data_IF_300791421397
#
_entry.id   IF_300791421397
#
_cell.length_a   1.000
_cell.length_b   1.000
_cell.length_c   1.000
_cell.angle_alpha   90.00
_cell.angle_beta   90.00
_cell.angle_gamma   90.00
#
_symmetry.space_group_name_H-M   'P 1'
#
loop_
_entity.id
_entity.type
_entity.pdbx_description
1 polymer ?
#
# COMPACT_ATOMS: atom_id res chain seq x y z
N UNK A 1 -13.15 20.61 -27.91
CA UNK A 1 -12.23 19.35 -27.87
C UNK A 1 -13.80 18.53 -27.47
N UNK A 2 -14.06 17.59 -28.70
CA UNK A 2 -15.50 17.17 -28.67
C UNK A 2 -15.44 16.26 -27.91
N UNK A 3 -16.54 16.53 -27.14
CA UNK A 3 -17.49 15.96 -26.14
C UNK A 3 -18.41 14.90 -26.45
N UNK A 4 -18.48 14.46 -27.08
CA UNK A 4 -19.49 13.48 -28.09
C UNK A 4 -19.86 12.01 -28.05
N UNK A 5 -18.36 11.34 -27.27
CA UNK A 5 -18.33 10.10 -27.45
C UNK A 5 -17.76 9.52 -25.98
N UNK A 6 -17.40 10.54 -25.36
CA UNK A 6 -16.38 10.01 -23.68
C UNK A 6 -17.68 8.91 -23.15
N UNK A 7 -16.87 7.53 -22.33
CA UNK A 7 -17.97 7.29 -22.13
C UNK A 7 -17.99 7.84 -20.76
N UNK A 8 -19.41 7.08 -19.85
CA UNK A 8 -19.86 7.72 -18.67
C UNK A 8 -19.65 6.28 -18.00
N UNK A 9 -18.06 6.64 -17.21
CA UNK A 9 -17.93 5.31 -16.44
C UNK A 9 -17.52 5.81 -14.88
N UNK A 10 -18.35 5.59 -14.34
CA UNK A 10 -17.64 5.86 -12.66
C UNK A 10 -16.59 4.95 -12.09
N UNK A 11 -15.62 4.98 -12.09
CA UNK A 11 -14.56 4.03 -11.50
C UNK A 11 -14.89 3.59 -9.93
N UNK A 12 -15.25 3.84 -9.48
CA UNK A 12 -15.72 3.78 -7.84
C UNK A 12 -16.73 3.63 -7.91
N UNK A 13 -17.55 2.43 -8.71
CA UNK A 13 -18.30 1.59 -8.34
C UNK A 13 -18.00 0.18 -7.76
N UNK A 14 -19.25 -0.58 -7.32
CA UNK A 14 -18.72 -1.50 -6.63
C UNK A 14 -18.54 -2.88 -8.08
N UNK A 15 -19.24 -2.64 -8.85
CA UNK A 15 -19.09 -3.52 -10.24
C UNK A 15 -17.34 -3.23 -10.72
N UNK A 16 -16.97 -1.85 -10.93
CA UNK A 16 -15.88 -1.70 -11.63
C UNK A 16 -14.71 -2.07 -10.74
N UNK A 17 -15.24 -1.59 -9.01
CA UNK A 17 -14.08 -2.27 -8.47
C UNK A 17 -13.53 -3.81 -8.27
N UNK A 18 -15.04 -4.40 -8.46
CA UNK A 18 -14.71 -6.08 -8.81
C UNK A 18 -14.03 -6.27 -10.15
N UNK A 19 -13.65 -5.48 -11.22
CA UNK A 19 -13.65 -5.63 -12.40
C UNK A 19 -13.11 -5.02 -13.17
N UNK A 20 -12.06 -4.24 -12.71
CA UNK A 20 -11.79 -2.76 -13.71
C UNK A 20 -11.50 -2.91 -15.23
N UNK A 21 -10.86 -4.21 -15.62
CA UNK A 21 -10.00 -4.21 -16.92
C UNK A 21 -10.96 -3.14 -18.20
N UNK A 22 -12.35 -4.16 -18.10
CA UNK A 22 -13.27 -3.58 -18.99
C UNK A 22 -13.25 -1.72 -19.32
N UNK A 23 -13.50 -1.44 -17.96
CA UNK A 23 -13.57 -0.17 -17.43
C UNK A 23 -12.39 0.82 -18.35
N UNK A 24 -11.01 0.26 -18.00
CA UNK A 24 -9.84 0.51 -18.58
C UNK A 24 -9.47 1.09 -19.80
N UNK A 25 -10.06 -0.41 -20.16
CA UNK A 25 -10.06 -0.34 -22.14
C UNK A 25 -10.57 0.31 -22.60
N UNK A 26 -12.01 0.93 -21.92
CA UNK A 26 -13.04 1.47 -23.07
C UNK A 26 -12.51 2.80 -22.55
N UNK A 27 -11.80 3.44 -21.12
CA UNK A 27 -11.35 4.95 -20.92
C UNK A 27 -10.68 5.15 -21.96
N UNK A 28 -9.50 4.11 -21.95
CA UNK A 28 -8.35 4.05 -22.66
C UNK A 28 -8.23 3.67 -24.46
N UNK A 29 -9.40 3.56 -24.92
CA UNK A 29 -10.27 3.54 -26.45
C UNK A 29 -10.42 5.19 -26.74
N UNK A 30 -11.30 5.97 -25.32
CA UNK A 30 -11.96 7.15 -25.53
C UNK A 30 -10.83 7.81 -26.36
N UNK A 31 -9.74 8.21 -25.21
CA UNK A 31 -8.53 9.26 -25.47
C UNK A 31 -7.76 8.73 -24.56
N UNK A 32 -6.78 9.97 -24.69
CA UNK A 32 -5.84 9.83 -24.01
C UNK A 32 -5.93 10.09 -22.47
N UNK A 33 -7.03 11.08 -22.25
CA UNK A 33 -7.33 11.58 -21.19
C UNK A 33 -8.97 11.72 -20.75
N UNK A 34 -9.21 10.97 -19.64
CA UNK A 34 -11.06 10.47 -19.18
C UNK A 34 -11.28 11.31 -17.91
N UNK A 35 -12.13 12.28 -17.78
CA UNK A 35 -12.95 13.03 -16.88
C UNK A 35 -13.93 12.07 -16.11
N UNK A 36 -13.45 11.62 -14.97
CA UNK A 36 -14.16 10.75 -14.31
C UNK A 36 -15.27 11.66 -13.52
N UNK A 37 -16.65 11.08 -13.72
CA UNK A 37 -17.86 12.15 -13.42
C UNK A 37 -18.17 12.57 -11.62
N UNK A 38 -17.43 11.31 -10.96
CA UNK A 38 -17.54 11.76 -10.03
C UNK A 38 -16.82 12.50 -9.01
N UNK A 39 -15.94 12.89 -9.07
CA UNK A 39 -15.25 13.88 -8.43
C UNK A 39 -14.49 14.50 -9.49
N UNK A 40 -14.78 14.52 -10.56
CA UNK A 40 -13.92 15.44 -11.77
C UNK A 40 -12.51 15.77 -12.16
N UNK A 41 -11.77 13.71 -11.69
CA UNK A 41 -10.56 14.10 -11.94
C UNK A 41 -10.10 13.69 -13.19
N UNK A 42 -9.76 13.79 -13.24
CA UNK A 42 -8.70 13.41 -15.23
C UNK A 42 -7.77 11.97 -14.61
N UNK A 43 -8.16 10.72 -15.47
CA UNK A 43 -7.22 9.73 -15.77
C UNK A 43 -7.02 9.55 -16.98
N UNK A 44 -5.44 8.86 -16.51
CA UNK A 44 -4.48 8.55 -17.93
C UNK A 44 -4.37 6.97 -17.17
N UNK A 45 -4.53 6.32 -18.47
CA UNK A 45 -4.75 5.00 -18.86
C UNK A 45 -3.83 4.41 -19.64
N UNK A 46 -2.95 5.19 -20.67
CA UNK A 46 -1.38 4.95 -21.44
C UNK A 46 -0.76 5.23 -20.87
N UNK A 47 -0.12 4.01 -21.09
CA UNK A 47 1.86 3.81 -20.29
C UNK A 47 2.56 5.28 -20.38
N UNK A 48 2.74 5.76 -21.60
CA UNK A 48 3.50 6.96 -21.15
C UNK A 48 3.04 8.38 -20.76
N UNK A 49 1.61 8.18 -20.90
CA UNK A 49 1.22 9.43 -20.03
C UNK A 49 1.47 9.07 -18.65
N UNK A 50 0.88 8.13 -18.21
CA UNK A 50 1.54 7.63 -16.49
C UNK A 50 2.99 7.62 -16.30
N UNK A 51 3.92 7.80 -16.93
CA UNK A 51 4.81 7.89 -16.93
C UNK A 51 5.62 9.41 -16.63
N UNK A 52 4.41 9.74 -17.22
CA UNK A 52 4.52 11.33 -16.96
C UNK A 52 4.41 11.99 -16.06
N UNK A 53 3.69 11.35 -15.45
CA UNK A 53 2.86 11.69 -13.60
C UNK A 53 4.29 11.63 -12.54
N UNK A 54 5.53 11.51 -13.08
CA UNK A 54 6.89 11.09 -12.31
C UNK A 54 7.35 12.51 -12.71
N UNK A 55 6.54 13.59 -13.15
CA UNK A 55 7.44 14.62 -13.80
C UNK A 55 7.43 15.59 -12.13
N UNK A 56 8.33 15.88 -11.54
CA UNK A 56 8.10 16.63 -10.23
C UNK A 56 8.08 17.91 -10.88
N UNK A 57 7.99 18.58 -11.58
CA UNK A 57 7.99 19.86 -12.14
C UNK A 57 6.76 20.20 -12.29
N UNK A 58 5.83 19.22 -13.04
CA UNK A 58 4.64 19.45 -13.29
C UNK A 58 3.87 19.05 -12.54
N UNK A 59 3.79 17.72 -11.68
CA UNK A 59 3.14 17.36 -10.36
C UNK A 59 3.42 17.43 -9.19
N UNK A 60 2.58 17.37 -7.72
CA UNK A 60 3.02 16.83 -6.77
C UNK A 60 2.16 15.72 -6.02
N UNK A 61 2.76 15.07 -4.60
CA UNK A 61 2.06 14.41 -4.36
C UNK A 61 1.14 14.62 -3.53
N UNK A 62 1.06 15.88 -3.10
CA UNK A 62 0.07 16.38 -2.10
C UNK A 62 -1.28 15.98 -1.58
N UNK A 63 -2.09 14.68 -2.49
CA UNK A 63 -3.07 14.06 -2.30
C UNK A 63 -2.64 12.66 -2.24
N UNK A 64 -1.71 12.11 -2.97
CA UNK A 64 -1.48 10.77 -2.78
C UNK A 64 -1.89 9.52 -3.90
N UNK A 65 -2.56 8.90 -2.63
CA UNK A 65 -3.99 8.03 -3.48
C UNK A 65 -5.24 8.84 -3.43
N UNK A 66 -5.48 9.66 -2.67
CA UNK A 66 -6.39 10.24 -2.28
C UNK A 66 -7.73 11.15 -3.90
N UNK A 67 -8.48 10.54 -4.47
CA UNK A 67 -8.53 11.26 -5.91
C UNK A 67 -9.73 12.05 -4.89
N UNK A 68 -10.24 12.31 -3.91
CA UNK A 68 -11.31 13.24 -3.60
C UNK A 68 -10.42 14.06 -2.92
N UNK A 69 -9.20 14.18 -2.75
CA UNK A 69 -8.40 15.52 -2.28
C UNK A 69 -8.78 15.51 -0.81
N UNK A 70 -9.49 14.75 -0.17
CA UNK A 70 -9.70 14.96 1.58
C UNK A 70 -8.99 14.70 2.18
N UNK A 71 -7.86 14.29 1.83
CA UNK A 71 -6.81 14.29 3.40
C UNK A 71 -5.56 15.44 2.78
N UNK A 72 -5.69 16.53 2.04
CA UNK A 72 -4.84 17.05 2.55
C UNK A 72 -4.95 18.35 3.96
N UNK A 73 -5.92 18.52 4.13
CA UNK A 73 -5.82 19.18 5.45
C UNK A 73 -6.01 18.57 6.52
N UNK A 74 -4.99 19.11 7.71
CA UNK A 74 -4.71 18.27 8.68
C UNK A 74 -4.69 16.90 8.87
N UNK A 75 -3.21 16.43 7.70
CA UNK A 75 -3.03 15.27 7.80
C UNK A 75 -1.08 15.94 7.44
N UNK A 76 -0.06 15.36 8.44
CA UNK A 76 1.38 15.88 8.12
C UNK A 76 1.56 14.74 7.09
N UNK A 77 2.69 15.37 6.25
CA UNK A 77 3.00 14.64 5.07
C UNK A 77 3.95 13.51 5.56
N UNK A 78 3.28 12.19 5.15
CA UNK A 78 4.03 11.13 4.98
C UNK A 78 5.16 10.98 3.92
N UNK A 79 5.73 10.36 3.57
CA UNK A 79 7.10 9.84 2.43
C UNK A 79 6.46 9.80 1.23
N UNK A 80 5.22 9.50 0.99
CA UNK A 80 4.33 9.12 -0.13
C UNK A 80 3.34 10.56 -0.58
N UNK A 81 2.99 11.05 0.30
CA UNK A 81 2.48 12.65 -0.02
C UNK A 81 3.84 14.00 0.50
N UNK A 82 4.41 13.50 -0.03
CA UNK A 82 5.70 14.84 0.19
C UNK A 82 6.92 14.89 -0.89
N UNK A 83 7.19 16.42 -1.48
CA UNK A 83 7.81 16.49 -2.68
C UNK A 83 9.22 16.38 -2.38
N UNK A 84 10.18 16.88 -3.35
CA UNK A 84 11.08 17.07 -3.20
C UNK A 84 11.46 18.69 -2.74
N UNK A 85 11.99 18.64 -2.27
CA UNK A 85 13.35 18.15 -1.78
C UNK A 85 13.33 17.42 -0.33
N UNK A 86 12.31 17.70 0.43
CA UNK A 86 11.88 17.02 1.42
C UNK A 86 11.46 15.58 1.57
N UNK A 87 11.08 14.99 -0.01
CA UNK A 87 10.91 13.71 -0.26
C UNK A 87 12.30 12.75 -0.04
N UNK A 88 13.14 14.18 -1.19
CA UNK A 88 14.44 13.17 -0.93
C UNK A 88 15.20 13.05 0.35
N UNK A 89 15.22 13.89 1.45
CA UNK A 89 15.22 13.85 2.77
C UNK A 89 15.16 12.46 3.35
N UNK A 90 13.75 12.27 3.77
CA UNK A 90 12.64 11.82 4.08
C UNK A 90 12.88 9.94 3.89
N UNK A 91 13.40 9.75 1.87
CA UNK A 91 13.85 8.77 1.39
C UNK A 91 15.29 8.28 2.31
N UNK A 92 16.35 9.43 2.11
CA UNK A 92 17.25 9.50 2.88
C UNK A 92 16.94 8.82 4.10
N UNK A 93 16.41 8.63 4.88
CA UNK A 93 16.75 8.64 6.56
C UNK A 93 15.84 6.95 6.43
N UNK A 94 15.23 6.29 5.27
CA UNK A 94 14.56 5.54 5.48
C UNK A 94 15.14 4.47 4.61
N UNK A 95 16.23 5.04 4.14
CA UNK A 95 16.97 4.13 3.00
C UNK A 95 17.86 2.79 3.55
N UNK A 96 18.09 3.28 5.02
CA UNK A 96 18.83 2.07 5.63
C UNK A 96 17.88 1.31 5.71
N UNK A 97 17.14 1.20 6.52
CA UNK A 97 16.22 0.18 7.38
C UNK A 97 15.37 -0.70 5.90
N UNK A 98 15.55 -0.19 4.82
CA UNK A 98 14.81 -0.99 3.56
C UNK A 98 16.42 -1.32 2.56
N UNK A 99 17.46 -1.60 2.67
CA UNK A 99 18.38 -2.17 1.96
C UNK A 99 18.06 -3.60 1.93
N UNK A 100 18.62 -3.75 0.70
CA UNK A 100 18.79 -5.26 0.47
C UNK A 100 19.42 -5.91 1.86
N UNK A 101 20.82 -5.77 2.52
CA UNK A 101 21.28 -5.92 3.41
C UNK A 101 20.07 -6.28 4.57
N UNK A 102 19.65 -5.27 5.12
CA UNK A 102 18.15 -5.20 6.08
C UNK A 102 17.10 -6.29 5.90
N UNK A 103 16.92 -5.87 4.28
CA UNK A 103 15.38 -7.13 4.11
C UNK A 103 15.89 -8.80 4.73
N UNK A 104 17.28 -8.79 3.79
CA UNK A 104 17.65 -9.93 3.90
C UNK A 104 17.87 -10.62 5.72
N UNK A 105 17.69 -9.52 6.86
CA UNK A 105 18.12 -10.00 8.10
C UNK A 105 16.74 -10.19 8.62
N UNK A 106 15.70 -10.16 7.99
CA UNK A 106 14.32 -10.20 7.96
C UNK A 106 13.82 -11.98 7.61
N UNK A 107 14.54 -12.55 6.30
CA UNK A 107 14.11 -13.56 6.40
C UNK A 107 13.52 -14.80 7.04
N UNK A 108 14.30 -15.23 7.55
CA UNK A 108 14.03 -16.02 9.00
C UNK A 108 12.93 -15.69 9.57
N UNK A 109 12.49 -14.49 9.79
CA UNK A 109 11.54 -13.98 11.08
C UNK A 109 10.37 -13.79 9.66
N UNK A 110 10.01 -13.78 8.83
CA UNK A 110 9.06 -13.57 7.68
C UNK A 110 8.60 -15.05 8.10
N UNK A 111 9.75 -16.02 6.90
CA UNK A 111 9.82 -17.50 7.14
C UNK A 111 9.20 -18.35 8.54
N UNK A 112 8.99 -17.76 9.95
CA UNK A 112 8.41 -18.46 10.83
C UNK A 112 7.01 -17.78 11.15
N UNK A 113 7.04 -16.49 10.64
CA UNK A 113 5.66 -15.92 10.76
C UNK A 113 4.44 -16.60 9.93
N UNK A 114 4.91 -17.03 8.31
CA UNK A 114 4.20 -17.70 7.76
C UNK A 114 4.10 -19.46 8.60
N UNK A 115 4.96 -19.69 8.64
CA UNK A 115 5.04 -21.26 9.33
C UNK A 115 4.15 -21.54 10.21
N UNK A 116 4.21 -20.62 11.11
CA UNK A 116 2.78 -20.58 12.45
C UNK A 116 1.74 -20.56 11.61
N UNK A 117 1.33 -19.47 10.88
CA UNK A 117 0.38 -19.27 10.38
C UNK A 117 -0.27 -20.58 9.74
N UNK A 118 0.58 -21.42 8.81
CA UNK A 118 0.38 -22.74 8.25
C UNK A 118 0.03 -23.71 9.17
N UNK A 119 0.83 -24.12 10.33
CA UNK A 119 0.81 -25.19 11.43
C UNK A 119 -0.08 -24.77 12.33
N UNK A 120 -0.60 -24.19 12.09
CA UNK A 120 -2.32 -23.16 13.14
C UNK A 120 -3.39 -23.95 11.91
N UNK A 121 -3.04 -23.48 10.70
CA UNK A 121 -4.52 -24.50 10.02
C UNK A 121 -3.89 -25.60 10.19
N UNK A 122 -3.10 -26.15 9.96
CA UNK A 122 -2.89 -28.01 9.56
C UNK A 122 -3.51 -28.71 10.93
N UNK A 123 -3.01 -28.11 11.92
CA UNK A 123 -3.27 -27.96 13.17
C UNK A 123 -5.18 -28.22 13.84
N UNK A 124 -5.53 -26.96 13.60
CA UNK A 124 -6.73 -27.03 13.45
C UNK A 124 -8.30 -27.46 12.37
N UNK A 125 -7.58 -27.31 11.66
CA UNK A 125 -8.37 -28.19 10.14
C UNK A 125 -8.01 -29.05 9.27
N UNK A 126 -7.10 -30.31 9.46
CA UNK A 126 -6.26 -31.44 9.04
C UNK A 126 -7.08 -31.64 7.38
N UNK A 127 -8.20 -31.52 7.22
CA UNK A 127 -8.82 -32.81 6.59
C UNK A 127 -10.19 -31.35 5.74
N UNK A 128 -10.07 -30.68 6.08
CA UNK A 128 -10.77 -29.56 5.71
C UNK A 128 -10.18 -28.16 4.63
N UNK A 129 -11.73 -27.86 3.29
CA UNK A 129 -10.86 -26.68 2.97
C UNK A 129 -10.72 -25.51 3.80
N UNK A 130 -9.39 -24.78 3.62
CA UNK A 130 -9.80 -23.05 4.82
C UNK A 130 -9.53 -21.68 3.28
N UNK A 131 -10.27 -20.72 4.21
CA UNK A 131 -10.15 -19.56 3.45
C UNK A 131 -8.45 -19.28 3.42
N UNK A 132 -8.13 -19.28 2.39
CA UNK A 132 -5.99 -19.13 3.06
C UNK A 132 -5.93 -17.34 3.08
N UNK A 133 -6.56 -16.30 2.38
CA UNK A 133 -6.96 -14.97 2.50
C UNK A 133 -6.62 -14.65 3.93
N UNK A 134 -8.52 -15.07 4.47
CA UNK A 134 -8.39 -14.97 5.94
C UNK A 134 -7.38 -15.06 7.11
N UNK A 135 -6.41 -16.82 6.98
CA UNK A 135 -5.73 -17.59 7.76
C UNK A 135 -4.64 -17.16 7.54
N UNK A 136 -3.88 -16.63 5.92
CA UNK A 136 -2.07 -16.17 6.01
C UNK A 136 -2.64 -15.10 5.35
N UNK A 137 -2.90 -14.76 3.90
CA UNK A 137 -2.35 -13.65 2.96
C UNK A 137 -2.98 -12.49 3.77
N UNK A 138 -3.71 -12.21 4.96
CA UNK A 138 -3.87 -11.15 5.25
C UNK A 138 -3.31 -11.11 6.62
N UNK A 139 -3.15 -12.02 7.51
CA UNK A 139 -2.71 -11.85 8.86
C UNK A 139 -1.26 -12.15 9.13
N UNK A 140 -0.40 -12.87 8.11
CA UNK A 140 0.73 -13.04 8.17
C UNK A 140 1.97 -11.08 7.63
N UNK A 141 1.07 -10.72 6.85
CA UNK A 141 2.06 -9.39 6.49
C UNK A 141 1.59 -8.52 7.24
N UNK A 142 0.64 -8.97 8.13
CA UNK A 142 0.37 -7.62 9.34
C UNK A 142 1.50 -7.96 10.78
N UNK A 143 1.72 -8.88 11.03
CA UNK A 143 2.22 -9.60 11.83
C UNK A 143 3.78 -9.75 11.46
N UNK A 144 4.00 -9.62 10.18
CA UNK A 144 5.78 -9.06 10.16
C UNK A 144 5.81 -7.75 9.82
N UNK A 145 4.79 -6.35 9.60
CA UNK A 145 4.92 -5.15 9.55
C UNK A 145 5.25 -4.94 10.93
N UNK A 146 4.05 -5.57 11.92
CA UNK A 146 4.21 -4.86 13.23
C UNK A 146 5.63 -5.10 13.80
N UNK A 147 6.26 -6.24 13.30
CA UNK A 147 7.23 -7.20 14.07
C UNK A 147 8.19 -6.15 13.63
N UNK A 148 8.44 -5.52 12.61
CA UNK A 148 9.69 -4.67 12.01
C UNK A 148 9.53 -3.55 12.60
N UNK A 149 8.48 -2.58 12.65
CA UNK A 149 8.22 -1.79 13.75
C UNK A 149 7.94 -1.66 15.29
N UNK A 150 8.43 -3.05 15.70
CA UNK A 150 8.54 -3.16 17.20
C UNK A 150 7.31 -3.06 17.85
N UNK A 151 6.33 -3.71 17.39
CA UNK A 151 4.87 -3.36 18.10
C UNK A 151 4.92 -5.07 18.44
N UNK A 152 3.90 -5.40 19.62
CA UNK A 152 3.91 -6.66 20.04
C UNK A 152 2.28 -6.99 18.93
N UNK A 153 2.23 -8.63 19.00
CA UNK A 153 1.55 -9.11 18.24
C UNK A 153 0.10 -9.27 19.37
N UNK A 154 -0.14 -8.61 20.19
CA UNK A 154 -1.47 -8.45 20.66
C UNK A 154 -2.47 -7.64 20.59
N UNK A 155 -2.24 -6.93 19.70
CA UNK A 155 -3.39 -5.98 18.57
C UNK A 155 -3.24 -6.37 17.74
N UNK A 156 -3.29 -7.56 17.40
CA UNK A 156 -3.99 -8.15 15.34
C UNK A 156 -4.60 -7.62 15.06
N UNK A 157 -5.99 -7.47 16.23
CA UNK A 157 -7.13 -7.07 14.79
C UNK A 157 -7.43 -5.74 15.15
N UNK A 158 -6.94 -5.15 15.85
CA UNK A 158 -6.84 -3.52 15.95
C UNK A 158 -6.23 -3.10 14.45
N UNK A 159 -4.77 -3.45 14.26
CA UNK A 159 -4.00 -3.35 13.08
C UNK A 159 -4.59 -3.72 12.08
N UNK A 160 -5.50 -4.97 11.83
CA UNK A 160 -6.08 -4.98 10.61
C UNK A 160 -7.45 -4.08 10.73
N UNK A 161 -8.23 -4.04 11.58
CA UNK A 161 -9.32 -2.77 11.27
C UNK A 161 -9.06 -1.45 11.24
N UNK A 162 -7.78 -0.77 11.45
CA UNK A 162 -6.97 0.23 11.45
C UNK A 162 -6.63 0.72 9.66
N UNK A 163 -5.96 -0.38 9.41
CA UNK A 163 -5.50 -1.27 8.02
C UNK A 163 -6.75 -0.74 7.07
N UNK A 164 -7.53 -1.73 6.76
CA UNK A 164 -9.09 -1.58 6.55
C UNK A 164 -9.37 -0.20 5.97
N UNK A 165 -9.48 0.30 7.10
CA UNK A 165 -10.49 1.87 7.51
C UNK A 165 -9.19 2.87 6.87
N UNK A 166 -7.90 2.51 6.55
CA UNK A 166 -7.40 3.42 6.35
C UNK A 166 -7.49 3.58 4.32
N UNK A 167 -7.53 1.86 4.02
CA UNK A 167 -7.38 1.79 2.85
C UNK A 167 -9.23 1.72 2.48
N UNK A 168 -10.12 1.38 2.71
CA UNK A 168 -11.25 1.93 2.09
C UNK A 168 -11.88 3.11 2.09
N UNK A 169 -10.88 4.26 2.63
CA UNK A 169 -11.18 5.44 2.59
C UNK A 169 -10.84 6.23 1.21
N UNK A 170 -10.25 5.46 0.64
CA UNK A 170 -9.36 5.81 -0.78
C UNK A 170 -10.61 5.72 -2.05
N UNK A 171 -11.33 6.67 -2.00
CA UNK A 171 -12.12 7.02 -3.20
C UNK A 171 -13.52 7.05 -2.30
N UNK A 172 -14.13 6.64 -1.14
CA UNK A 172 -15.42 6.96 -0.77
C UNK A 172 -15.50 8.17 0.62
N UNK A 173 -16.82 8.35 1.16
CA UNK A 173 -16.87 9.13 2.50
C UNK A 173 -16.51 8.47 3.51
N UNK A 174 -15.79 8.95 4.65
CA UNK A 174 -15.17 8.73 5.75
C UNK A 174 -16.32 8.21 6.52
N UNK A 175 -17.10 7.25 6.82
CA UNK A 175 -17.71 6.92 8.18
C UNK A 175 -16.89 7.10 9.63
N UNK A 176 -17.60 7.54 10.08
CA UNK A 176 -17.18 7.38 11.80
C UNK A 176 -16.61 6.76 12.26
N UNK A 177 -17.04 5.56 12.01
CA UNK A 177 -16.10 4.29 12.73
C UNK A 177 -14.69 4.52 12.00
N UNK A 178 -14.59 4.31 10.32
CA UNK A 178 -13.37 4.47 10.24
C UNK A 178 -12.60 5.57 10.43
N UNK A 179 -13.12 7.08 10.58
CA UNK A 179 -12.70 8.12 11.56
C UNK A 179 -11.73 7.62 12.78
N UNK A 180 -12.87 7.24 13.67
CA UNK A 180 -11.90 6.71 14.98
C UNK A 180 -11.00 5.64 15.13
N UNK A 181 -11.26 4.85 13.51
CA UNK A 181 -10.11 3.73 13.90
C UNK A 181 -8.56 4.22 13.27
N UNK A 182 -8.97 5.26 12.60
CA UNK A 182 -7.27 6.30 11.87
C UNK A 182 -7.18 7.21 13.25
N UNK A 183 -7.83 7.82 14.00
CA UNK A 183 -8.25 8.14 14.95
C UNK A 183 -6.98 7.15 16.53
N UNK A 184 -7.84 6.19 16.35
CA UNK A 184 -7.04 5.08 17.34
C UNK A 184 -5.61 5.08 16.96
N UNK A 185 -5.26 4.79 15.94
CA UNK A 185 -3.88 4.43 14.87
C UNK A 185 -3.12 5.45 15.39
N UNK A 186 -2.96 6.53 14.71
CA UNK A 186 -2.35 7.59 15.15
C UNK A 186 -1.76 7.79 16.53
N UNK A 187 -2.76 7.70 17.42
CA UNK A 187 -2.82 7.56 18.81
C UNK A 187 -1.67 6.65 19.37
N UNK A 188 -1.88 5.51 18.60
CA UNK A 188 -1.21 4.05 19.52
C UNK A 188 -0.07 4.45 18.59
N UNK A 189 0.53 5.26 17.38
CA UNK A 189 1.68 5.27 16.87
C UNK A 189 2.44 6.33 17.68
N UNK A 190 1.57 7.32 17.95
CA UNK A 190 2.27 8.85 18.92
C UNK A 190 2.96 7.88 20.15
N UNK A 191 1.93 7.08 20.82
CA UNK A 191 2.75 6.48 22.17
C UNK A 191 3.87 5.27 21.75
N UNK A 192 4.06 4.42 21.12
CA UNK A 192 5.06 4.02 20.20
C UNK A 192 6.51 4.70 20.41
N UNK A 193 5.89 5.81 19.44
CA UNK A 193 7.06 6.85 19.01
C UNK A 193 7.49 7.58 20.46
N UNK A 194 6.98 7.97 21.58
CA UNK A 194 7.57 8.43 22.87
C UNK A 194 8.01 6.88 23.55
N UNK A 195 7.56 6.40 23.72
CA UNK A 195 8.04 4.76 24.13
C UNK A 195 9.73 4.39 23.68
N UNK A 196 9.58 4.57 22.18
CA UNK A 196 11.39 4.31 21.30
C UNK A 196 12.11 5.44 21.77
N UNK A 197 11.69 6.69 21.71
CA UNK A 197 12.37 8.03 22.35
C UNK A 197 13.11 7.55 23.94
N UNK A 198 12.55 7.00 24.79
CA UNK A 198 12.95 6.63 26.20
C UNK A 198 13.76 4.75 26.41
N UNK A 199 13.10 4.39 25.22
CA UNK A 199 14.00 2.65 25.36
C UNK A 199 14.03 2.28 23.92
N UNK A 200 14.90 2.93 22.93
CA UNK A 200 15.25 2.68 21.74
C UNK A 200 15.63 0.81 21.39
N UNK A 201 14.94 0.32 20.25
CA UNK A 201 15.04 -1.11 20.29
C UNK A 201 15.77 -0.62 19.01
N UNK A 202 15.70 -2.18 18.33
CA UNK A 202 16.17 -2.62 16.90
C UNK A 202 15.70 -2.77 16.12
N UNK A 203 14.79 -1.76 15.47
CA UNK A 203 13.44 -1.31 14.84
C UNK A 203 13.03 -0.68 14.33
N UNK A 204 12.18 -0.68 13.36
CA UNK A 204 11.88 0.40 12.09
C UNK A 204 11.51 1.72 13.17
N UNK A 205 10.78 1.47 14.22
CA UNK A 205 10.19 2.58 14.75
C UNK A 205 11.09 3.79 15.16
N UNK A 206 11.97 2.83 16.19
CA UNK A 206 12.92 3.18 16.32
C UNK A 206 14.11 4.23 15.76
N UNK A 207 14.29 3.62 14.39
CA UNK A 207 14.98 3.65 13.28
C UNK A 207 14.33 5.63 13.56
N UNK A 208 13.03 5.44 12.85
CA UNK A 208 12.09 6.30 12.61
C UNK A 208 12.25 7.88 13.25
N UNK A 209 12.20 7.60 14.47
CA UNK A 209 12.04 8.30 15.78
C UNK A 209 13.71 8.96 15.88
N UNK A 210 14.85 8.02 15.64
CA UNK A 210 15.87 8.76 15.26
C UNK A 210 16.66 8.75 14.17
N UNK A 211 15.89 9.23 13.39
CA UNK A 211 16.13 9.40 11.80
C UNK A 211 16.99 11.08 11.71
N UNK A 212 18.13 10.96 11.03
CA UNK A 212 19.04 12.20 11.06
C UNK A 212 19.86 12.08 9.81
N UNK A 213 19.44 13.31 8.69
CA UNK A 213 19.97 13.66 7.73
C UNK A 213 20.46 14.94 7.44
N UNK A 214 22.00 15.52 7.43
CA UNK A 214 22.39 16.66 7.59
C UNK A 214 22.09 17.53 8.47
N UNK A 215 21.89 17.04 9.96
CA UNK A 215 21.68 17.45 10.91
C UNK A 215 19.88 17.69 11.34
N UNK A 216 19.04 17.62 10.14
CA UNK A 216 17.95 17.55 10.40
C UNK A 216 17.38 16.43 10.46
N UNK A 217 16.12 16.16 12.09
CA UNK A 217 15.41 15.30 12.02
C UNK A 217 13.78 15.22 11.17
N UNK A 218 13.55 14.22 11.93
CA UNK A 218 12.24 14.37 11.44
C UNK A 218 11.41 14.85 12.51
N UNK A 219 10.02 15.65 12.03
CA UNK A 219 9.50 16.27 13.28
C UNK A 219 8.47 15.22 13.61
N UNK A 220 8.00 15.27 15.16
CA UNK A 220 7.43 14.51 16.32
C UNK A 220 6.21 14.01 14.75
N UNK A 221 5.21 14.95 13.95
CA UNK A 221 4.03 14.90 13.23
C UNK A 221 4.61 14.06 12.32
N UNK A 222 5.88 14.14 11.50
CA UNK A 222 6.76 13.16 9.96
C UNK A 222 6.25 12.08 10.79
N UNK A 223 7.17 11.41 12.20
CA UNK A 223 7.62 10.51 12.85
C UNK A 223 5.89 9.71 12.57
N UNK A 224 4.75 10.17 13.33
CA UNK A 224 3.63 9.69 13.47
C UNK A 224 3.26 9.63 12.06
N UNK A 225 2.97 10.33 11.09
CA UNK A 225 2.72 9.78 9.85
C UNK A 225 3.44 8.78 9.15
N UNK A 226 4.35 9.00 8.97
CA UNK A 226 5.43 7.55 8.18
C UNK A 226 5.36 6.23 9.35
N UNK A 227 5.04 6.25 10.75
CA UNK A 227 4.72 5.07 11.28
C UNK A 227 3.25 4.68 10.70
N UNK A 228 2.16 5.42 10.95
CA UNK A 228 0.88 5.25 10.26
C UNK A 228 0.69 4.56 8.97
N UNK A 229 1.83 5.20 7.72
CA UNK A 229 1.86 5.11 6.64
C UNK A 229 2.51 3.92 6.20
N UNK A 230 3.68 3.22 7.14
CA UNK A 230 4.45 2.08 7.01
C UNK A 230 3.57 0.87 7.72
N UNK A 231 2.88 0.88 8.73
CA UNK A 231 1.88 -0.06 8.82
C UNK A 231 0.75 -0.05 8.05
N UNK A 232 0.40 0.78 7.49
CA UNK A 232 -1.02 0.51 6.44
C UNK A 232 -0.23 -0.02 5.10
N UNK A 233 0.98 0.49 4.17
CA UNK A 233 1.26 0.24 3.02
C UNK A 233 1.99 -1.22 3.39
N UNK A 234 2.65 -1.80 4.32
CA UNK A 234 3.44 -3.19 4.33
C UNK A 234 2.19 -4.29 4.50
N UNK A 235 0.30 -4.52 4.83
CA UNK A 235 0.12 -5.48 4.78
C UNK A 235 -0.88 -5.40 3.67
N UNK A 236 -1.81 -4.23 3.86
CA UNK A 236 -2.56 -3.95 2.40
C UNK A 236 -2.46 -4.91 1.25
N UNK A 237 -1.10 -4.15 0.87
CA UNK A 237 -0.90 -4.31 -0.80
C UNK A 237 -0.58 -5.29 -0.30
N UNK A 238 0.71 -5.73 0.14
CA UNK A 238 1.14 -7.67 0.42
C UNK A 238 0.05 -8.60 0.70
N UNK A 239 -1.27 -8.25 1.58
CA UNK A 239 -2.02 -9.24 1.49
C UNK A 239 -2.56 -9.40 0.22
N UNK A 240 -3.29 -8.78 -0.66
CA UNK A 240 -3.51 -8.83 -2.38
C UNK A 240 -2.68 -9.40 -2.85
N UNK A 241 -1.47 -8.82 -3.02
CA UNK A 241 -0.36 -9.49 -3.53
C UNK A 241 -0.46 -11.14 -3.48
N UNK A 242 0.25 -11.36 -2.41
CA UNK A 242 -0.53 -12.98 -2.13
C UNK A 242 -1.70 -13.42 -2.61
N UNK A 243 -2.72 -12.74 -1.85
CA UNK A 243 -3.87 -13.31 -2.58
C UNK A 243 -3.82 -13.73 -4.28
N UNK A 244 -3.70 -12.43 -4.70
CA UNK A 244 -3.72 -12.53 -6.21
C UNK A 244 -2.52 -13.52 -6.96
N UNK A 245 -1.60 -14.26 -6.48
CA UNK A 245 -0.24 -14.97 -6.55
C UNK A 245 -0.95 -16.30 -6.48
N UNK A 246 -1.74 -16.53 -5.19
CA UNK A 246 -2.16 -17.52 -4.62
C UNK A 246 -3.13 -18.18 -6.25
N UNK A 247 -4.20 -16.94 -6.07
CA UNK A 247 -5.56 -17.91 -6.81
C UNK A 247 -4.81 -17.64 -8.43
N UNK A 248 -3.54 -16.95 -8.80
CA UNK A 248 -3.02 -17.58 -10.47
C UNK A 248 -2.58 -18.72 -10.04
N UNK A 249 -1.69 -19.73 -9.06
CA UNK A 249 -1.18 -20.99 -8.79
C UNK A 249 -2.68 -21.95 -8.90
N UNK A 250 -3.66 -21.27 -7.76
CA UNK A 250 -4.73 -22.31 -8.32
C UNK A 250 -5.65 -22.88 -9.74
N UNK A 251 -5.38 -21.64 -10.04
CA UNK A 251 -6.64 -21.46 -11.55
C UNK A 251 -5.57 -21.38 -12.34
N UNK A 252 -4.56 -21.11 -12.94
CA UNK A 252 -3.48 -21.68 -14.39
C UNK A 252 -2.82 -22.98 -14.63
N UNK A 253 -3.27 -23.54 -15.08
CA UNK A 253 -3.16 -25.38 -15.19
C UNK A 253 -1.42 -25.35 -15.65
N UNK A 254 -0.62 -26.50 -14.39
CA UNK A 254 0.44 -26.18 -14.69
C UNK A 254 1.37 -25.50 -13.99
N UNK A 255 0.69 -24.43 -13.48
CA UNK A 255 1.70 -23.44 -12.67
C UNK A 255 2.09 -23.58 -11.43
N UNK A 256 1.83 -24.10 -10.89
CA UNK A 256 1.91 -24.75 -9.47
C UNK A 256 3.25 -25.87 -9.76
N UNK A 257 2.69 -26.90 -10.56
CA UNK A 257 4.31 -28.25 -10.75
C UNK A 257 5.19 -27.38 -11.16
N UNK A 258 4.70 -25.84 -12.22
CA UNK A 258 6.53 -25.69 -12.68
C UNK A 258 7.00 -25.06 -12.01
N UNK A 259 6.15 -23.91 -10.85
CA UNK A 259 7.32 -23.91 -9.39
C UNK A 259 7.66 -24.44 -8.12
N UNK A 260 7.16 -25.83 -8.66
CA UNK A 260 7.66 -27.07 -7.14
C UNK A 260 8.31 -27.91 -7.92
N UNK A 261 8.94 -27.69 -9.64
CA UNK A 261 9.83 -28.11 -10.09
C UNK A 261 11.00 -27.52 -10.37
N UNK A 262 10.86 -26.23 -10.71
CA UNK A 262 11.99 -24.75 -11.31
C UNK A 262 11.58 -24.02 -10.18
N UNK A 263 11.97 -23.53 -9.35
CA UNK A 263 12.16 -22.57 -7.75
C UNK A 263 12.84 -21.15 -8.63
N UNK A 264 13.79 -21.03 -9.71
CA UNK A 264 14.26 -20.01 -10.55
C UNK A 264 12.74 -19.31 -10.88
N UNK A 265 11.49 -20.00 -11.39
CA UNK A 265 10.83 -19.85 -12.29
C UNK A 265 9.43 -18.16 -11.04
N UNK A 266 10.11 -18.68 -9.80
CA UNK A 266 9.45 -18.03 -8.61
C UNK A 266 9.41 -16.52 -8.89
N UNK A 267 10.64 -15.71 -9.21
CA UNK A 267 10.82 -14.47 -8.95
C UNK A 267 10.17 -13.55 -10.36
N UNK A 268 10.20 -14.66 -11.19
CA UNK A 268 9.37 -14.24 -12.82
C UNK A 268 7.61 -14.13 -12.95
N UNK A 269 7.39 -15.45 -12.13
CA UNK A 269 6.10 -15.88 -11.94
C UNK A 269 5.10 -14.45 -10.62
N UNK A 270 6.40 -13.89 -9.71
CA UNK A 270 5.83 -13.34 -8.89
C UNK A 270 5.89 -11.24 -9.43
N UNK A 271 6.49 -11.12 -10.40
CA UNK A 271 6.52 -10.12 -11.18
C UNK A 271 5.34 -9.96 -12.13
N UNK A 272 4.91 -11.32 -12.45
CA UNK A 272 4.07 -11.13 -13.59
C UNK A 272 2.53 -10.94 -13.10
N UNK A 273 2.51 -11.80 -11.38
CA UNK A 273 1.38 -11.62 -10.98
C UNK A 273 1.36 -9.85 -10.92
N UNK A 274 2.12 -8.94 -10.20
CA UNK A 274 2.09 -7.81 -10.23
C UNK A 274 2.10 -6.62 -11.51
N UNK A 275 1.97 -7.44 -12.55
CA UNK A 275 1.79 -6.63 -13.73
C UNK A 275 0.66 -6.84 -14.19
N UNK A 276 -0.20 -7.88 -14.11
CA UNK A 276 -1.79 -8.83 -14.22
C UNK A 276 -2.47 -8.32 -13.43
N UNK A 277 -2.26 -8.32 -12.34
CA UNK A 277 -3.05 -8.12 -10.92
C UNK A 277 -2.14 -7.16 -9.73
N UNK A 278 -2.40 -5.54 -9.71
CA UNK A 278 -1.74 -4.81 -9.22
C UNK A 278 -2.52 -4.41 -8.01
N UNK A 279 -1.81 -4.86 -6.49
CA UNK A 279 -2.80 -4.28 -5.59
C UNK A 279 -3.13 -2.88 -5.41
N UNK A 280 -2.16 -2.08 -6.15
CA UNK A 280 -2.93 -0.95 -6.17
C UNK A 280 -2.86 -0.41 -8.32
N UNK A 281 -3.98 -0.16 -7.93
CA UNK A 281 -4.73 0.36 -9.15
C UNK A 281 -4.71 1.35 -9.67
N UNK A 282 -4.41 2.23 -8.49
CA UNK A 282 -4.57 3.90 -9.06
C UNK A 282 -3.50 4.48 -8.29
N UNK A 283 -2.57 5.91 -8.82
CA UNK A 283 -2.39 6.58 -7.81
C UNK A 283 -2.53 8.08 -8.37
N UNK A 284 -3.14 8.95 -7.70
CA UNK A 284 -3.31 10.62 -7.55
C UNK A 284 -1.68 11.32 -7.69
N UNK A 285 -1.83 12.55 -8.46
CA UNK A 285 -1.48 13.73 -8.56
C UNK A 285 -2.04 14.63 -8.82
N UNK A 286 -1.61 15.70 -7.92
CA UNK A 286 -1.76 17.44 -8.17
C UNK A 286 -1.39 18.28 -9.60
N UNK A 287 -1.61 18.87 -9.95
CA UNK A 287 -1.09 19.19 -11.39
C UNK A 287 -0.81 20.73 -10.44
N UNK A 288 0.28 21.30 -10.85
CA UNK A 288 0.72 22.44 -10.20
C UNK A 288 0.40 23.45 -10.84
N UNK A 289 0.27 23.80 -12.31
CA UNK A 289 -0.09 24.95 -12.94
C UNK A 289 -0.70 24.20 -14.36
N UNK A 290 -1.33 25.23 -14.69
CA UNK A 290 -2.15 24.80 -16.13
C UNK A 290 -1.48 24.33 -17.05
N UNK A 291 -2.14 22.96 -17.59
CA UNK A 291 -0.96 21.62 -18.41
C UNK A 291 -2.02 21.55 -19.70
N UNK A 292 -1.29 21.24 -20.69
CA UNK A 292 -1.98 20.12 -21.82
C UNK A 292 -1.60 19.41 -22.23
N UNK A 293 -1.61 18.10 -22.13
CA UNK A 293 -1.27 16.69 -22.60
C UNK A 293 -1.78 16.29 -23.74
#
# INVERSE_FOLDING_TARGET
MNSKNSPDIDLFTEEVSECPFSAYKEIRESGRVYQEPRYGNYVLTHHNDIQFLKNDQVFDARHGVDPAGRFSEGTYPDINRTDPPRHAKMKAFLYKSFSPKAIQSWEDDIRKIFVEHFDNIASNNPEQSFDIVHHVCYPAPAAVICRMLGFSDDRREDFQRWSAALVERLGTDISEEQRNALIEMARFIRLKAEEKEKNPGKDLMTEIVFAEVDGERLSREEVVANGVFFLAAGHETTANFLSNFIFQICTISGLFENLQSDRSLLKPALEETLRLESPVQNICRTVKDHMSI
#
